data_IF_486871445175
#
_entry.id   IF_486871445175
#
_cell.length_a   1.000
_cell.length_b   1.000
_cell.length_c   1.000
_cell.angle_alpha   90.00
_cell.angle_beta   90.00
_cell.angle_gamma   90.00
#
_symmetry.space_group_name_H-M   'P 1'
#
loop_
_entity.id
_entity.type
_entity.pdbx_description
1 polymer ?
#
# COMPACT_ATOMS: atom_id res chain seq x y z
N UNK A 1 24.96 53.74 1.91
CA UNK A 1 23.71 53.66 0.79
C UNK A 1 23.70 52.85 -0.40
N UNK A 2 25.04 52.69 -1.11
CA UNK A 2 25.06 51.61 -1.94
C UNK A 2 25.40 50.13 -1.77
N UNK A 3 25.53 50.25 -0.87
CA UNK A 3 25.88 48.56 0.44
C UNK A 3 24.43 48.41 0.59
N UNK A 4 23.68 48.79 0.81
CA UNK A 4 21.98 48.55 0.89
C UNK A 4 20.94 47.97 -0.10
N UNK A 5 20.76 48.69 -1.08
CA UNK A 5 20.48 48.43 -2.08
C UNK A 5 21.02 47.46 -2.93
N UNK A 6 22.28 46.49 -2.88
CA UNK A 6 22.77 45.71 -2.87
C UNK A 6 22.37 43.84 -2.59
N UNK A 7 21.48 44.27 -0.93
CA UNK A 7 20.78 43.13 -0.30
C UNK A 7 19.59 42.93 -0.79
N UNK A 8 19.36 43.87 -1.29
CA UNK A 8 17.90 43.39 -1.62
C UNK A 8 17.06 43.02 -2.79
N UNK A 9 18.29 42.81 -4.07
CA UNK A 9 18.12 42.52 -4.91
C UNK A 9 18.44 40.60 -4.87
N UNK A 10 19.01 40.35 -3.71
CA UNK A 10 19.55 38.81 -3.65
C UNK A 10 18.35 38.12 -3.19
N UNK A 11 16.86 38.35 -2.99
CA UNK A 11 15.95 38.28 -2.35
C UNK A 11 14.61 37.36 -3.03
N UNK A 12 14.73 37.83 -4.82
CA UNK A 12 13.45 36.36 -5.69
C UNK A 12 14.43 35.49 -5.69
N UNK A 13 13.95 34.47 -4.65
CA UNK A 13 14.12 33.16 -4.83
C UNK A 13 13.03 32.56 -5.74
N UNK A 14 14.34 32.73 -7.20
CA UNK A 14 12.91 32.31 -8.20
C UNK A 14 12.98 30.87 -7.89
N UNK A 15 11.96 29.88 -7.81
CA UNK A 15 11.65 28.42 -7.36
C UNK A 15 11.52 27.86 -8.62
N UNK A 16 12.73 27.16 -8.42
CA UNK A 16 13.34 26.47 -9.49
C UNK A 16 11.91 24.95 -9.20
N UNK A 17 11.20 25.57 -10.89
CA UNK A 17 10.00 24.84 -11.14
C UNK A 17 10.60 23.42 -11.25
N UNK A 18 10.49 22.70 -10.07
CA UNK A 18 10.47 20.94 -10.62
C UNK A 18 9.90 20.36 -11.30
N UNK A 19 10.65 19.89 -12.94
CA UNK A 19 9.23 19.50 -13.61
C UNK A 19 8.92 17.81 -13.21
N UNK A 20 9.77 17.60 -11.98
CA UNK A 20 9.09 16.15 -11.66
C UNK A 20 8.17 16.29 -10.76
N UNK A 21 8.21 17.02 -9.71
CA UNK A 21 7.31 17.69 -8.92
C UNK A 21 5.90 17.83 -9.47
N UNK A 22 5.83 18.68 -11.02
CA UNK A 22 4.94 18.79 -11.76
C UNK A 22 4.10 17.44 -11.88
N UNK A 23 5.11 16.61 -12.64
CA UNK A 23 4.42 14.90 -13.42
C UNK A 23 3.87 14.93 -12.08
N UNK A 24 4.65 14.02 -11.39
CA UNK A 24 4.10 13.33 -10.19
C UNK A 24 2.48 14.38 -9.81
N UNK A 25 2.78 15.28 -9.60
CA UNK A 25 1.28 15.90 -9.02
C UNK A 25 0.35 16.11 -9.82
N UNK A 26 0.72 15.80 -11.28
CA UNK A 26 -0.67 16.03 -12.51
C UNK A 26 -0.85 14.38 -12.07
N UNK A 27 0.19 13.47 -12.67
CA UNK A 27 -0.09 11.94 -12.42
C UNK A 27 -1.49 11.70 -10.87
N UNK A 28 -0.85 11.82 -9.68
CA UNK A 28 -1.78 11.72 -8.59
C UNK A 28 -2.94 12.30 -9.00
N UNK A 29 -3.20 13.74 -9.29
CA UNK A 29 -4.28 14.47 -9.33
C UNK A 29 -5.21 13.75 -10.00
N UNK A 30 -4.94 13.23 -11.44
CA UNK A 30 -5.33 12.46 -12.68
C UNK A 30 -5.96 11.22 -12.31
N UNK A 31 -5.43 10.20 -11.61
CA UNK A 31 -5.42 9.48 -10.66
C UNK A 31 -6.48 8.94 -9.72
N UNK A 32 -6.29 9.77 -9.05
CA UNK A 32 -7.51 10.05 -7.54
C UNK A 32 -8.36 10.64 -8.15
N UNK A 33 -9.08 11.76 -9.21
CA UNK A 33 -10.07 12.01 -9.55
C UNK A 33 -10.70 10.85 -10.38
N UNK A 34 -9.65 10.01 -10.98
CA UNK A 34 -10.33 8.33 -11.67
C UNK A 34 -10.95 7.87 -10.88
N UNK A 35 -9.97 7.59 -9.84
CA UNK A 35 -10.30 6.47 -8.62
C UNK A 35 -11.36 6.80 -7.31
N UNK A 36 -11.69 8.03 -7.45
CA UNK A 36 -12.67 8.93 -7.03
C UNK A 36 -14.11 8.46 -7.95
N UNK A 37 -13.92 8.56 -8.83
CA UNK A 37 -15.33 8.61 -9.81
C UNK A 37 -15.54 7.14 -10.30
N UNK A 38 -14.79 6.06 -10.55
CA UNK A 38 -14.37 5.01 -10.61
C UNK A 38 -15.40 4.43 -9.23
N UNK A 39 -14.60 4.71 -8.04
CA UNK A 39 -15.52 4.29 -7.01
C UNK A 39 -16.77 4.71 -6.48
N UNK A 40 -17.22 5.93 -6.74
CA UNK A 40 -18.98 6.37 -6.68
C UNK A 40 -19.24 6.21 -7.93
N UNK A 41 -18.93 5.36 -9.12
CA UNK A 41 -19.67 4.76 -9.95
C UNK A 41 -20.00 3.46 -9.63
N UNK A 42 -18.86 2.28 -9.20
CA UNK A 42 -19.09 1.50 -8.45
C UNK A 42 -20.09 0.71 -7.33
N UNK A 43 -20.47 1.99 -6.53
CA UNK A 43 -21.29 2.22 -5.69
C UNK A 43 -22.74 2.23 -6.30
N UNK A 44 -22.62 3.03 -7.14
CA UNK A 44 -24.01 3.44 -7.85
C UNK A 44 -24.59 2.50 -8.57
N UNK A 45 -23.64 1.94 -9.32
CA UNK A 45 -23.81 0.51 -10.29
C UNK A 45 -24.61 -0.58 -9.45
N UNK A 46 -24.11 -1.17 -8.31
CA UNK A 46 -25.01 -1.67 -6.83
C UNK A 46 -25.95 -1.09 -6.42
N UNK A 47 -26.43 0.20 -6.81
CA UNK A 47 -27.58 0.38 -6.35
C UNK A 47 -28.61 0.27 -7.43
N UNK A 48 -28.07 0.53 -8.41
CA UNK A 48 -28.82 0.42 -9.77
C UNK A 48 -29.26 -0.72 -10.28
N UNK A 49 -28.69 -2.42 -9.58
CA UNK A 49 -29.25 -3.10 -10.37
C UNK A 49 -30.72 -3.16 -10.30
N UNK A 50 -31.25 -3.24 -11.20
CA UNK A 50 -32.54 -3.89 -11.29
C UNK A 50 -33.28 -5.08 -10.59
N UNK A 51 -34.44 -4.64 -10.12
CA UNK A 51 -35.03 -5.89 -9.45
C UNK A 51 -34.99 -7.39 -10.21
N UNK A 52 -35.83 -7.46 -11.62
CA UNK A 52 -35.42 -8.53 -12.70
C UNK A 52 -34.43 -9.14 -12.38
N UNK A 53 -33.57 -8.58 -12.99
CA UNK A 53 -32.12 -8.83 -12.95
C UNK A 53 -31.70 -9.77 -11.53
N UNK A 54 -32.27 -9.42 -10.19
CA UNK A 54 -31.95 -10.04 -9.37
C UNK A 54 -32.87 -11.24 -8.86
N UNK A 55 -33.22 -11.70 -9.89
CA UNK A 55 -33.50 -13.65 -10.03
C UNK A 55 -32.46 -14.78 -10.36
N UNK A 56 -31.02 -13.96 -11.18
CA UNK A 56 -30.08 -14.43 -11.08
C UNK A 56 -29.29 -14.64 -10.07
N UNK A 57 -29.01 -15.95 -9.16
CA UNK A 57 -28.32 -15.77 -7.94
C UNK A 57 -26.52 -14.98 -8.55
N UNK A 58 -26.42 -14.87 -9.06
CA UNK A 58 -24.69 -14.33 -9.42
C UNK A 58 -24.88 -12.81 -9.38
N UNK A 59 -26.16 -12.43 -10.01
CA UNK A 59 -25.89 -10.89 -10.00
C UNK A 59 -26.53 -10.27 -8.19
N UNK A 60 -27.22 -11.68 -8.17
CA UNK A 60 -27.65 -10.90 -6.59
C UNK A 60 -26.35 -10.93 -5.63
N UNK A 61 -25.33 -12.03 -5.87
CA UNK A 61 -24.68 -12.02 -5.22
C UNK A 61 -23.33 -10.93 -5.29
N UNK A 62 -23.37 -10.70 -6.27
CA UNK A 62 -22.82 -9.66 -6.80
C UNK A 62 -22.72 -8.17 -6.22
N UNK A 63 -24.26 -7.60 -6.14
CA UNK A 63 -24.48 -6.71 -5.40
C UNK A 63 -24.20 -6.61 -3.88
N UNK A 64 -24.63 -8.04 -3.68
CA UNK A 64 -24.69 -8.35 -1.92
C UNK A 64 -23.35 -8.43 -1.51
N UNK A 65 -22.33 -9.06 -1.96
CA UNK A 65 -21.24 -9.18 -1.76
C UNK A 65 -19.82 -8.19 -2.37
N UNK A 66 -20.65 -7.69 -3.29
CA UNK A 66 -19.38 -6.44 -3.79
C UNK A 66 -18.34 -6.09 -2.84
N UNK A 67 -18.91 -5.33 -1.80
CA UNK A 67 -17.78 -4.73 -0.93
C UNK A 67 -16.67 -5.76 -0.60
N UNK A 68 -16.99 -7.01 -0.21
CA UNK A 68 -16.11 -8.25 -0.03
C UNK A 68 -15.31 -8.73 -0.98
N UNK A 69 -15.37 -8.04 -2.25
CA UNK A 69 -14.48 -8.44 -3.05
C UNK A 69 -13.20 -7.76 -2.92
N UNK A 70 -12.29 -8.86 -3.07
CA UNK A 70 -10.20 -8.22 -2.98
C UNK A 70 -10.45 -6.41 -3.53
N UNK A 71 -10.36 -6.63 -4.73
CA UNK A 71 -10.92 -5.49 -6.00
C UNK A 71 -11.13 -4.56 -5.15
N UNK A 72 -12.01 -4.63 -4.52
CA UNK A 72 -12.79 -3.26 -3.77
C UNK A 72 -11.94 -2.52 -2.59
N UNK A 73 -10.92 -3.60 -2.08
CA UNK A 73 -10.03 -3.48 -1.03
C UNK A 73 -8.62 -2.28 -1.38
N UNK A 74 -8.22 -3.64 -2.32
CA UNK A 74 -6.92 -3.06 -3.14
C UNK A 74 -7.40 -1.78 -3.80
N UNK A 75 -9.03 -1.18 -4.36
CA UNK A 75 -9.06 0.22 -4.73
C UNK A 75 -9.28 0.96 -3.58
N UNK A 76 -9.88 0.79 -2.64
CA UNK A 76 -9.19 1.97 -1.41
C UNK A 76 -8.30 2.01 -1.13
N UNK A 77 -6.99 1.13 -0.59
CA UNK A 77 -5.66 1.36 -0.77
C UNK A 77 -5.01 2.20 -1.22
N UNK A 78 -5.22 1.61 -2.97
CA UNK A 78 -4.88 3.00 -4.13
C UNK A 78 -5.16 4.26 -3.81
N UNK A 79 -6.69 4.27 -3.93
CA UNK A 79 -6.99 5.83 -3.45
C UNK A 79 -6.87 6.58 -1.97
N UNK A 80 -6.45 5.83 -1.26
CA UNK A 80 -5.48 6.55 -0.23
C UNK A 80 -4.24 6.38 -0.25
N UNK A 81 -3.41 5.47 -0.97
CA UNK A 81 -2.23 5.64 -1.31
C UNK A 81 -1.85 7.02 -2.54
N UNK A 82 -2.87 7.39 -3.04
CA UNK A 82 -2.95 8.73 -3.84
C UNK A 82 -2.90 9.44 -3.40
N UNK A 83 -4.26 9.69 -2.51
CA UNK A 83 -4.55 10.93 -1.46
C UNK A 83 -3.48 11.29 -1.14
N UNK A 84 -2.70 10.57 -0.28
CA UNK A 84 -1.38 10.78 0.71
C UNK A 84 -0.20 11.06 -0.49
N UNK A 85 -0.31 10.75 -1.16
CA UNK A 85 0.81 11.11 -2.52
C UNK A 85 0.37 12.86 -2.67
N UNK A 86 -1.42 12.86 -3.23
CA UNK A 86 -1.18 13.92 -3.58
C UNK A 86 -0.88 14.95 -2.52
N UNK A 87 -1.61 15.08 -1.32
CA UNK A 87 -1.51 15.55 0.01
C UNK A 87 0.35 15.72 -0.32
N UNK A 88 1.04 15.13 0.18
CA UNK A 88 2.99 15.21 -0.05
C UNK A 88 3.30 16.50 -0.71
N UNK A 89 2.97 16.15 -2.37
CA UNK A 89 3.25 16.91 -3.60
C UNK A 89 2.90 18.68 -3.33
N UNK A 90 1.40 18.60 -2.75
CA UNK A 90 1.00 19.77 -1.80
C UNK A 90 1.72 20.17 -1.24
N UNK A 91 1.94 19.99 0.08
CA UNK A 91 3.45 20.26 1.06
C UNK A 91 4.55 20.88 0.09
N UNK A 92 5.12 19.88 -0.40
CA UNK A 92 5.92 20.12 -1.73
C UNK A 92 6.11 21.47 -2.54
N UNK A 93 5.08 21.54 -2.94
CA UNK A 93 4.45 22.94 -3.64
C UNK A 93 4.64 24.10 -2.89
N UNK A 94 4.12 23.84 -1.30
CA UNK A 94 3.78 25.22 -0.26
C UNK A 94 4.93 25.12 0.57
N UNK A 95 6.40 24.59 0.39
CA UNK A 95 7.59 24.77 0.47
C UNK A 95 7.75 24.02 2.13
N UNK A 96 6.64 23.36 2.53
CA UNK A 96 6.31 22.71 3.61
C UNK A 96 6.88 21.33 3.90
N UNK A 97 8.06 21.10 3.81
CA UNK A 97 8.66 19.73 3.63
C UNK A 97 9.14 19.17 4.70
N UNK A 98 9.37 20.05 5.33
CA UNK A 98 10.67 20.08 6.70
C UNK A 98 9.55 19.71 7.76
N UNK A 99 8.18 19.96 7.59
CA UNK A 99 6.98 19.90 8.77
C UNK A 99 7.23 18.21 9.42
N UNK A 100 7.04 18.05 10.89
CA UNK A 100 6.31 16.66 11.18
C UNK A 100 5.56 16.50 10.42
N UNK A 101 4.22 16.81 10.05
CA UNK A 101 3.14 16.66 8.92
C UNK A 101 3.88 15.92 7.72
N UNK A 102 4.31 17.01 7.07
CA UNK A 102 4.85 15.94 5.70
C UNK A 102 5.68 14.88 5.57
N UNK A 103 6.83 14.55 7.26
CA UNK A 103 7.52 13.76 7.23
C UNK A 103 6.40 12.11 7.59
N UNK A 104 5.61 12.49 8.32
CA UNK A 104 4.30 11.51 8.64
C UNK A 104 3.79 11.39 7.38
N UNK A 105 3.24 12.27 6.64
CA UNK A 105 2.68 11.41 5.24
C UNK A 105 3.62 11.03 4.52
N UNK A 106 4.75 10.96 4.62
CA UNK A 106 5.98 10.02 3.95
C UNK A 106 6.03 9.29 3.75
N UNK A 107 6.74 8.52 5.15
CA UNK A 107 6.35 7.65 6.17
C UNK A 107 5.23 6.57 5.21
N UNK A 108 4.21 7.19 6.22
CA UNK A 108 2.62 6.27 5.90
C UNK A 108 2.21 6.06 3.97
N UNK A 109 2.63 7.11 3.33
CA UNK A 109 2.42 7.29 1.82
C UNK A 109 3.22 5.78 1.46
N UNK A 110 4.33 5.63 1.82
CA UNK A 110 5.46 4.58 1.28
C UNK A 110 4.75 3.73 1.75
N UNK A 111 4.81 3.20 3.23
CA UNK A 111 4.32 1.99 3.79
C UNK A 111 3.01 1.53 3.43
N UNK A 112 2.10 2.53 2.99
CA UNK A 112 1.06 1.96 2.44
C UNK A 112 1.18 1.62 0.96
N UNK A 113 2.15 1.94 0.05
CA UNK A 113 2.68 1.59 -0.97
C UNK A 113 2.75 0.10 -1.21
N UNK A 114 4.25 0.68 -0.71
CA UNK A 114 4.97 -0.61 -0.58
C UNK A 114 4.13 -1.88 -0.17
N UNK A 115 3.71 -1.85 1.36
CA UNK A 115 2.77 -3.11 1.88
C UNK A 115 1.49 -3.21 1.53
N UNK A 116 0.60 -2.46 1.23
CA UNK A 116 -0.39 -2.46 0.62
C UNK A 116 -0.80 -2.60 -0.94
N UNK A 117 -0.62 -1.50 -1.45
CA UNK A 117 -1.22 -0.87 -2.76
C UNK A 117 -0.05 -2.04 -3.57
N UNK A 118 1.10 -2.07 -4.04
CA UNK A 118 1.58 -3.08 -4.73
C UNK A 118 1.85 -4.70 -4.68
N UNK A 119 2.06 -4.97 -3.25
CA UNK A 119 1.50 -6.93 -3.46
C UNK A 119 0.15 -7.06 -4.14
N UNK A 120 -1.18 -6.21 -3.48
CA UNK A 120 -1.96 -6.46 -3.91
C UNK A 120 -2.49 -6.21 -5.14
N UNK A 121 -2.02 -4.94 -5.61
CA UNK A 121 -2.37 -4.68 -6.67
C UNK A 121 -1.78 -5.49 -7.63
N UNK A 122 -0.63 -6.03 -7.80
CA UNK A 122 0.12 -7.26 -8.68
C UNK A 122 -1.06 -8.61 -8.72
N UNK A 123 -1.35 -9.12 -7.53
CA UNK A 123 -2.42 -10.19 -6.83
C UNK A 123 -3.45 -9.77 -7.53
N UNK A 124 -4.09 -8.80 -7.76
CA UNK A 124 -5.82 -8.90 -8.19
C UNK A 124 -5.42 -8.77 -9.36
N UNK A 125 -4.75 -8.17 -10.36
CA UNK A 125 -4.89 -7.97 -11.73
C UNK A 125 -4.35 -9.59 -12.04
N UNK A 126 -3.32 -10.21 -11.94
CA UNK A 126 -2.83 -11.28 -12.28
C UNK A 126 -3.95 -12.45 -12.07
N UNK A 127 -4.29 -12.44 -10.86
CA UNK A 127 -5.36 -13.47 -10.66
C UNK A 127 -6.44 -13.32 -11.89
N UNK A 128 -7.06 -12.17 -11.46
CA UNK A 128 -7.88 -11.64 -12.18
C UNK A 128 -7.84 -12.38 -13.63
N UNK A 129 -7.10 -11.90 -14.51
CA UNK A 129 -6.79 -12.16 -15.64
C UNK A 129 -6.22 -13.52 -16.12
N UNK A 130 -5.33 -13.93 -15.17
CA UNK A 130 -5.02 -15.62 -15.25
C UNK A 130 -6.22 -16.39 -15.14
N UNK A 131 -6.90 -16.33 -13.88
CA UNK A 131 -8.54 -17.20 -14.18
C UNK A 131 -8.89 -17.00 -15.34
N UNK A 132 -9.81 -15.54 -15.33
CA UNK A 132 -10.17 -15.42 -16.82
C UNK A 132 -9.79 -15.71 -17.44
N UNK A 133 -8.58 -16.02 -18.26
CA UNK A 133 -8.18 -16.51 -19.61
C UNK A 133 -8.28 -17.78 -19.41
N UNK A 134 -7.89 -18.80 -18.72
CA UNK A 134 -8.41 -19.97 -18.22
C UNK A 134 -9.98 -19.77 -18.78
N UNK A 135 -10.90 -19.88 -17.69
CA UNK A 135 -11.98 -20.28 -17.46
C UNK A 135 -12.94 -18.53 -17.24
N UNK A 136 -13.31 -17.59 -17.77
CA UNK A 136 -14.40 -16.63 -16.93
C UNK A 136 -14.86 -16.86 -15.85
N UNK A 137 -16.32 -17.63 -16.23
CA UNK A 137 -16.78 -18.42 -15.71
C UNK A 137 -16.57 -18.31 -14.00
N UNK A 138 -15.26 -18.45 -13.57
CA UNK A 138 -14.81 -18.57 -12.50
C UNK A 138 -14.43 -17.55 -12.03
N UNK A 139 -14.55 -16.57 -12.53
CA UNK A 139 -13.89 -15.10 -11.72
C UNK A 139 -14.55 -13.75 -12.02
N UNK A 140 -15.65 -13.79 -13.32
CA UNK A 140 -16.27 -13.19 -13.96
C UNK A 140 -17.36 -13.53 -15.27
N UNK A 141 -18.31 -14.38 -14.75
CA UNK A 141 -19.40 -15.00 -15.13
C UNK A 141 -19.85 -14.09 -16.27
N UNK A 142 -20.24 -14.74 -17.50
CA UNK A 142 -21.03 -13.84 -18.60
C UNK A 142 -22.18 -13.42 -18.38
N UNK A 143 -23.28 -13.55 -17.00
CA UNK A 143 -24.29 -13.08 -16.51
C UNK A 143 -23.72 -11.26 -16.19
N UNK A 144 -22.56 -11.45 -16.05
CA UNK A 144 -22.06 -9.94 -15.24
C UNK A 144 -21.34 -8.97 -16.43
N UNK A 145 -21.84 -9.46 -17.71
CA UNK A 145 -21.60 -8.44 -18.48
C UNK A 145 -23.37 -7.77 -19.04
N UNK A 146 -24.19 -7.80 -18.09
CA UNK A 146 -25.33 -6.74 -18.28
C UNK A 146 -25.63 -6.29 -17.67
N UNK A 147 -24.39 -5.59 -16.32
CA UNK A 147 -24.20 -5.34 -15.40
C UNK A 147 -23.35 -4.29 -15.21
N UNK A 148 -21.79 -4.96 -15.52
CA UNK A 148 -20.85 -4.13 -15.60
C UNK A 148 -20.16 -4.11 -16.52
N UNK A 149 -20.23 -2.62 -16.34
CA UNK A 149 -19.33 -2.49 -18.10
C UNK A 149 -17.95 -2.84 -18.25
N UNK A 150 -17.29 -2.75 -19.58
CA UNK A 150 -16.25 -3.78 -19.79
C UNK A 150 -14.66 -2.61 -19.79
N UNK A 151 -15.27 -1.21 -19.73
CA UNK A 151 -14.62 0.12 -19.11
C UNK A 151 -13.79 -0.19 -17.56
N UNK A 152 -15.27 -0.35 -17.04
CA UNK A 152 -14.99 0.00 -15.11
C UNK A 152 -14.48 -1.61 -14.62
N UNK A 153 -14.43 -2.99 -15.46
CA UNK A 153 -13.85 -3.99 -15.12
C UNK A 153 -12.27 -3.99 -15.56
N UNK A 154 -11.87 -3.20 -16.54
CA UNK A 154 -10.02 -2.55 -17.26
C UNK A 154 -9.93 -1.57 -15.74
N UNK A 155 -10.61 -0.68 -15.49
CA UNK A 155 -10.57 0.11 -14.33
C UNK A 155 -9.74 -0.24 -13.38
N UNK A 156 -10.67 -1.11 -12.59
CA UNK A 156 -10.35 -1.98 -11.53
C UNK A 156 -9.56 -3.59 -11.54
N UNK A 157 -9.44 -3.56 -12.87
CA UNK A 157 -8.14 -5.18 -12.88
C UNK A 157 -7.48 -4.61 -13.80
N UNK A 158 -6.81 -3.54 -14.71
CA UNK A 158 -5.86 -3.31 -15.53
C UNK A 158 -5.11 -2.56 -15.06
N UNK A 159 -5.88 -1.36 -15.03
CA UNK A 159 -5.54 0.22 -14.45
C UNK A 159 -5.25 0.35 -13.42
N UNK A 160 -5.23 -0.30 -12.31
CA UNK A 160 -4.41 -0.39 -11.63
C UNK A 160 -3.18 -0.75 -11.30
N UNK A 161 -2.89 -1.86 -12.02
CA UNK A 161 -1.17 -2.18 -11.96
C UNK A 161 -0.46 -1.15 -13.33
N UNK A 162 -1.45 -0.65 -14.37
CA UNK A 162 -1.02 0.58 -14.96
C UNK A 162 -0.34 2.03 -14.21
N UNK A 163 -1.05 1.92 -13.37
CA UNK A 163 -0.84 3.20 -12.06
C UNK A 163 0.09 2.49 -11.41
N UNK A 164 0.37 1.61 -10.99
CA UNK A 164 1.62 1.04 -10.18
C UNK A 164 3.14 0.90 -10.99
N UNK A 165 3.12 0.42 -12.18
CA UNK A 165 4.19 0.50 -12.52
C UNK A 165 4.46 2.37 -13.35
N UNK A 166 3.81 2.93 -13.37
CA UNK A 166 4.02 4.71 -13.51
C UNK A 166 4.47 5.02 -12.31
N UNK A 167 4.07 4.75 -11.17
CA UNK A 167 4.39 5.55 -9.68
C UNK A 167 6.04 4.73 -9.66
N UNK A 168 5.80 3.53 -10.16
CA UNK A 168 7.38 2.82 -9.93
C UNK A 168 8.51 3.32 -10.35
N UNK A 169 7.92 3.87 -12.13
CA UNK A 169 8.86 4.71 -12.86
C UNK A 169 9.23 6.19 -12.24
N UNK A 170 8.20 6.83 -11.84
CA UNK A 170 8.40 8.17 -11.57
C UNK A 170 8.94 8.29 -10.01
N UNK A 171 8.85 7.20 -9.01
CA UNK A 171 9.25 7.52 -7.43
C UNK A 171 10.07 6.56 -7.43
N UNK A 172 11.43 6.47 -6.75
CA UNK A 172 12.37 5.09 -6.15
C UNK A 172 11.85 4.89 -4.69
N UNK A 173 11.49 3.82 -4.66
CA UNK A 173 11.40 2.85 -3.14
C UNK A 173 12.43 1.26 -3.67
N UNK A 174 13.45 2.11 -3.62
CA UNK A 174 14.80 0.73 -3.39
C UNK A 174 14.29 -0.45 -2.25
N UNK A 175 13.93 0.03 -1.21
CA UNK A 175 13.62 -0.57 0.05
C UNK A 175 12.55 -0.05 0.93
N UNK A 176 12.17 -1.42 1.88
CA UNK A 176 10.97 -0.92 2.61
C UNK A 176 11.70 0.17 3.29
N UNK A 177 10.11 1.27 3.47
CA UNK A 177 10.23 2.00 4.38
C UNK A 177 10.72 1.76 6.32
N UNK A 178 9.51 0.71 6.04
CA UNK A 178 9.50 0.10 7.36
C UNK A 178 9.32 -1.36 6.90
N UNK A 179 10.28 -2.51 7.23
CA UNK A 179 10.31 -3.61 6.95
C UNK A 179 8.66 -3.93 7.66
N UNK A 180 9.33 -4.48 8.81
CA UNK A 180 8.04 -5.02 9.86
C UNK A 180 6.83 -4.22 9.99
N UNK A 181 6.43 -2.72 9.90
CA UNK A 181 4.89 -2.28 9.47
C UNK A 181 4.40 -2.99 8.15
N UNK A 182 5.04 -2.66 7.19
CA UNK A 182 4.82 -3.39 5.76
C UNK A 182 4.86 -4.77 5.99
N UNK A 183 5.57 -5.42 6.61
CA UNK A 183 5.18 -6.86 6.52
C UNK A 183 3.76 -7.64 7.09
N UNK A 184 3.74 -6.42 8.58
CA UNK A 184 2.35 -6.94 9.52
C UNK A 184 1.77 -6.52 8.21
N UNK A 185 1.37 -5.61 7.41
CA UNK A 185 0.44 -4.80 7.14
C UNK A 185 -0.40 -6.06 6.17
N UNK A 186 0.41 -6.37 4.93
CA UNK A 186 0.89 -7.34 4.30
C UNK A 186 -0.25 -8.72 4.78
N UNK A 187 0.08 -9.15 5.65
CA UNK A 187 -0.23 -10.33 6.45
C UNK A 187 -1.57 -10.09 7.27
N UNK A 188 -1.27 -9.13 7.82
CA UNK A 188 -3.21 -8.62 8.66
C UNK A 188 -3.94 -8.67 7.47
N UNK A 189 -3.97 -8.27 5.96
CA UNK A 189 -4.54 -8.13 4.85
C UNK A 189 -4.90 -9.78 4.49
N UNK A 190 -3.85 -10.16 4.41
CA UNK A 190 -4.06 -11.29 3.63
C UNK A 190 -4.83 -12.75 4.74
N UNK A 191 -4.63 -12.48 5.70
CA UNK A 191 -5.60 -13.09 6.79
C UNK A 191 -6.71 -12.78 6.72
N UNK A 192 -6.84 -11.04 7.11
CA UNK A 192 -8.53 -10.37 7.42
C UNK A 192 -9.30 -11.06 5.99
N UNK A 193 -8.62 -11.05 5.04
CA UNK A 193 -9.33 -11.36 3.92
C UNK A 193 -9.87 -13.35 3.58
N UNK A 194 -8.84 -14.02 4.24
CA UNK A 194 -9.60 -15.27 3.75
C UNK A 194 -10.25 -15.30 5.36
N UNK A 195 -10.41 -14.64 6.27
CA UNK A 195 -11.41 -14.40 7.04
C UNK A 195 -12.71 -14.42 6.65
N UNK A 196 -12.82 -13.16 6.12
CA UNK A 196 -13.59 -12.97 4.86
C UNK A 196 -14.19 -13.74 4.13
N UNK A 197 -13.89 -14.42 3.01
CA UNK A 197 -14.34 -15.31 2.14
C UNK A 197 -14.44 -16.79 2.55
N UNK A 198 -14.04 -17.66 3.80
CA UNK A 198 -14.49 -18.46 4.38
C UNK A 198 -15.14 -18.09 5.24
N UNK A 199 -15.39 -16.90 6.13
CA UNK A 199 -17.05 -16.63 6.84
C UNK A 199 -18.05 -16.73 5.58
N UNK A 200 -18.38 -15.76 4.71
CA UNK A 200 -18.99 -16.10 3.43
C UNK A 200 -19.20 -17.28 3.52
N UNK A 201 -18.22 -18.61 2.75
CA UNK A 201 -18.78 -19.60 2.80
C UNK A 201 -19.64 -20.54 3.69
N UNK A 202 -19.07 -20.20 4.95
CA UNK A 202 -19.85 -21.45 5.95
C UNK A 202 -20.74 -20.83 6.45
N UNK A 203 -21.17 -19.24 6.42
CA UNK A 203 -22.20 -19.29 6.84
C UNK A 203 -23.70 -19.01 5.91
N UNK A 204 -23.07 -18.92 4.27
CA UNK A 204 -23.82 -19.13 3.12
C UNK A 204 -23.99 -20.42 2.41
N UNK A 205 -23.20 -21.07 2.33
CA UNK A 205 -22.44 -21.99 1.53
C UNK A 205 -22.37 -21.75 -0.08
N UNK A 206 -22.15 -20.21 -0.12
CA UNK A 206 -21.30 -20.20 -1.19
C UNK A 206 -20.29 -19.04 -1.45
N UNK A 207 -18.74 -19.80 -2.37
CA UNK A 207 -18.15 -18.99 -2.48
C UNK A 207 -18.01 -17.86 -3.15
N UNK A 208 -17.25 -17.06 -2.08
CA UNK A 208 -16.82 -15.54 -3.29
C UNK A 208 -16.39 -15.59 -4.59
N UNK A 209 -15.56 -16.51 -4.28
CA UNK A 209 -14.78 -16.89 -5.61
C UNK A 209 -15.32 -18.25 -6.50
N UNK A 210 -15.83 -18.62 -7.56
CA UNK A 210 -15.81 -20.06 -7.88
C UNK A 210 -15.39 -20.68 -8.07
N UNK A 211 -13.80 -20.13 -8.43
CA UNK A 211 -12.56 -21.36 -8.33
C UNK A 211 -12.37 -22.01 -7.22
N UNK A 212 -13.09 -21.72 -6.11
CA UNK A 212 -12.73 -22.09 -4.71
C UNK A 212 -13.64 -24.07 -5.12
N UNK A 213 -15.38 -23.15 -5.50
CA UNK A 213 -16.33 -24.31 -5.78
C UNK A 213 -16.20 -25.52 -6.57
N UNK A 214 -14.91 -25.23 -7.79
CA UNK A 214 -14.51 -26.67 -8.36
C UNK A 214 -13.23 -27.20 -7.87
N UNK A 215 -12.68 -26.88 -6.57
CA UNK A 215 -11.69 -27.53 -5.70
C UNK A 215 -12.18 -28.75 -4.63
N UNK A 216 -11.65 -29.59 -4.07
CA UNK A 216 -11.53 -29.99 -3.30
C UNK A 216 -11.08 -29.73 -2.16
N UNK A 217 -11.29 -29.91 -0.91
CA UNK A 217 -10.77 -29.19 0.18
C UNK A 217 -9.12 -29.26 0.24
N UNK A 218 -8.42 -30.02 0.31
CA UNK A 218 -7.01 -29.99 -0.29
C UNK A 218 -6.30 -28.88 -1.11
N UNK A 219 -7.14 -29.21 -2.04
CA UNK A 219 -6.67 -27.79 -3.07
C UNK A 219 -6.96 -26.63 -2.94
N UNK A 220 -7.79 -26.66 -2.26
CA UNK A 220 -8.22 -25.14 -1.78
C UNK A 220 -7.15 -24.69 -0.91
N UNK A 221 -7.03 -25.87 0.15
CA UNK A 221 -5.51 -25.74 0.87
C UNK A 221 -4.33 -25.07 0.45
N UNK A 222 -4.25 -25.71 -1.13
CA UNK A 222 -2.77 -25.74 -1.71
C UNK A 222 -3.47 -24.10 -2.34
N UNK A 223 -4.20 -23.59 -2.78
CA UNK A 223 -4.57 -22.77 -3.64
C UNK A 223 -4.46 -21.63 -2.62
N UNK A 224 -4.94 -21.90 -0.93
CA UNK A 224 -4.37 -20.26 -0.24
C UNK A 224 -2.94 -20.43 0.12
N UNK A 225 -1.97 -21.17 -0.02
CA UNK A 225 -0.64 -21.26 0.48
C UNK A 225 -0.19 -20.52 -0.90
N UNK A 226 -0.80 -20.84 -1.94
CA UNK A 226 -0.01 -20.19 -3.27
C UNK A 226 -0.73 -18.60 -3.31
N UNK A 227 -2.07 -17.92 -3.10
CA UNK A 227 -2.37 -16.62 -2.98
C UNK A 227 -1.31 -15.88 -1.50
N UNK A 228 -1.22 -16.24 -0.47
CA UNK A 228 -0.81 -16.06 0.81
C UNK A 228 0.63 -15.78 -0.16
N UNK A 229 1.64 -16.79 -0.63
CA UNK A 229 2.58 -17.04 -1.39
C UNK A 229 3.02 -16.28 -2.09
N UNK A 230 2.21 -15.65 -2.84
CA UNK A 230 1.99 -14.83 -4.10
C UNK A 230 2.06 -12.78 -3.40
N UNK A 231 0.85 -12.58 -3.04
CA UNK A 231 1.10 -11.62 -2.27
C UNK A 231 2.37 -11.12 -1.11
N UNK A 232 3.36 -12.27 -0.93
CA UNK A 232 4.62 -12.27 -0.13
C UNK A 232 5.52 -11.63 -1.47
N UNK A 233 5.79 -12.55 -2.49
CA UNK A 233 6.43 -12.93 -3.80
C UNK A 233 6.32 -11.43 -4.13
N UNK A 234 4.80 -10.82 -4.47
CA UNK A 234 5.03 -9.26 -5.26
C UNK A 234 5.21 -7.92 -4.59
N UNK A 235 5.45 -8.36 -2.57
CA UNK A 235 6.19 -7.38 -1.79
C UNK A 235 7.53 -7.64 -2.12
N UNK A 236 8.11 -8.84 -1.93
CA UNK A 236 9.62 -8.58 -2.58
C UNK A 236 9.76 -8.29 -3.46
N UNK A 237 9.18 -8.44 -4.64
CA UNK A 237 9.56 -7.97 -5.84
C UNK A 237 9.46 -6.63 -6.46
N UNK A 238 9.08 -6.07 -5.98
CA UNK A 238 9.23 -4.97 -6.16
C UNK A 238 10.51 -3.62 -6.23
N UNK A 239 11.24 -4.48 -4.81
CA UNK A 239 12.38 -4.04 -4.47
C UNK A 239 13.16 -4.09 -5.38
N UNK A 240 14.05 -5.39 -5.86
CA UNK A 240 14.74 -5.71 -7.52
C UNK A 240 14.33 -4.78 -8.23
N UNK A 241 13.08 -4.59 -8.91
CA UNK A 241 12.56 -3.96 -9.75
C UNK A 241 12.96 -2.23 -9.47
N UNK A 242 12.37 -1.79 -8.60
CA UNK A 242 12.95 -0.67 -8.47
C UNK A 242 14.39 -0.34 -8.61
N UNK A 243 15.27 -1.11 -8.13
CA UNK A 243 16.56 -1.31 -7.91
C UNK A 243 17.14 -1.33 -9.34
N UNK A 244 16.96 -2.57 -10.61
CA UNK A 244 16.88 -1.99 -11.76
C UNK A 244 16.87 -0.87 -12.58
N UNK A 245 15.54 -0.31 -12.19
CA UNK A 245 14.88 1.29 -12.72
C UNK A 245 15.65 2.48 -12.53
N UNK A 246 16.04 2.73 -11.18
CA UNK A 246 16.59 4.03 -10.46
C UNK A 246 18.19 3.54 -9.71
N UNK A 247 19.01 2.58 -10.13
CA UNK A 247 19.97 1.92 -9.73
C UNK A 247 19.60 1.98 -7.74
N UNK A 248 21.29 1.45 -7.36
CA UNK A 248 21.55 1.26 -5.90
C UNK A 248 21.84 2.69 -5.54
N UNK A 249 21.85 2.33 -4.23
CA UNK A 249 22.37 3.86 -3.37
C UNK A 249 23.51 3.29 -3.10
N UNK A 250 24.67 4.03 -2.43
CA UNK A 250 25.74 3.77 -1.73
C UNK A 250 25.67 4.17 -0.30
N UNK A 251 26.19 3.34 0.59
CA UNK A 251 25.84 3.09 2.08
C UNK A 251 25.38 4.20 2.52
N UNK A 252 25.48 5.79 2.31
CA UNK A 252 25.75 7.14 3.33
C UNK A 252 24.53 7.36 3.41
N UNK A 253 23.83 7.74 2.21
CA UNK A 253 22.01 7.88 2.50
C UNK A 253 21.34 7.06 3.61
N UNK A 254 21.90 6.15 3.95
CA UNK A 254 20.77 4.91 5.12
C UNK A 254 21.10 5.55 6.55
N UNK A 255 22.34 6.41 6.78
CA UNK A 255 21.99 6.99 8.07
C UNK A 255 21.25 8.57 8.57
N UNK A 256 21.06 8.74 7.15
CA UNK A 256 19.82 10.16 7.25
C UNK A 256 18.94 9.57 7.69
N UNK A 257 18.40 8.74 6.81
CA UNK A 257 16.95 8.46 6.95
C UNK A 257 16.12 7.97 7.78
N UNK A 258 17.41 6.76 8.04
CA UNK A 258 17.11 6.30 9.65
C UNK A 258 16.89 7.01 10.92
N UNK A 259 18.05 7.69 11.09
CA UNK A 259 18.02 8.97 11.97
C UNK A 259 16.76 9.62 12.08
N UNK A 260 16.11 10.19 11.03
CA UNK A 260 15.33 11.26 11.10
C UNK A 260 14.00 10.13 11.24
N UNK A 261 13.96 9.33 11.27
CA UNK A 261 12.66 8.32 11.30
C UNK A 261 12.38 7.99 12.73
N UNK A 262 13.78 7.69 13.33
CA UNK A 262 14.28 7.18 14.58
C UNK A 262 14.31 8.57 15.53
N UNK A 263 14.45 9.62 15.31
CA UNK A 263 14.37 10.84 15.85
C UNK A 263 12.68 11.37 16.02
N UNK A 264 11.66 11.03 15.20
CA UNK A 264 10.49 11.26 14.84
C UNK A 264 9.87 10.63 16.07
N UNK A 265 10.41 9.11 15.94
CA UNK A 265 9.45 8.07 16.92
C UNK A 265 9.96 8.43 17.82
N UNK A 266 11.09 8.62 18.57
CA UNK A 266 11.42 8.88 20.25
C UNK A 266 11.18 10.11 20.38
N UNK A 267 11.08 11.28 19.88
CA UNK A 267 10.54 13.00 19.98
C UNK A 267 8.87 12.63 20.14
N UNK A 268 8.43 11.77 19.36
CA UNK A 268 6.87 11.18 20.02
C UNK A 268 6.66 10.75 21.10
N UNK A 269 7.40 9.90 21.31
CA UNK A 269 7.55 9.10 22.56
C UNK A 269 7.64 9.80 24.40
N UNK A 270 8.97 10.94 23.95
CA UNK A 270 9.34 11.73 25.08
C UNK A 270 7.84 12.98 25.28
N UNK A 271 7.08 12.97 23.99
CA UNK A 271 5.98 14.18 23.90
C UNK A 271 4.77 13.43 24.85
N UNK A 272 4.77 12.16 24.85
CA UNK A 272 3.63 11.58 25.58
C UNK A 272 3.75 11.06 26.66
N UNK A 273 4.84 10.98 27.16
CA UNK A 273 5.55 10.78 28.64
C UNK A 273 5.51 12.16 29.20
N UNK A 274 5.32 13.22 28.79
CA UNK A 274 5.57 14.56 29.66
C UNK A 274 3.72 14.81 29.80
N UNK A 275 2.78 14.27 29.07
CA UNK A 275 1.41 14.38 29.17
C UNK A 275 0.99 13.35 30.49
N UNK A 276 1.39 12.42 30.87
CA UNK A 276 1.07 11.37 32.05
C UNK A 276 2.00 11.44 33.11
N UNK A 277 1.95 12.56 33.36
CA UNK A 277 2.88 12.20 35.02
C UNK A 277 1.80 13.43 36.35
N UNK A 278 1.03 13.04 36.51
CA UNK A 278 0.17 13.38 38.02
C UNK A 278 -0.71 11.56 37.97
N UNK A 279 0.53 11.63 39.22
CA UNK A 279 0.31 10.58 40.56
C UNK A 279 0.26 8.76 39.88
N UNK A 280 1.70 8.43 40.01
CA UNK A 280 2.03 7.02 41.17
C UNK A 280 2.71 6.87 41.70
N UNK A 281 3.03 6.83 42.89
CA UNK A 281 4.64 6.07 43.61
C UNK A 281 4.87 4.11 43.66
N UNK A 282 5.56 3.87 43.28
CA UNK A 282 6.94 2.67 43.81
C UNK A 282 5.71 1.62 42.40
N UNK A 283 7.06 0.66 41.71
CA UNK A 283 6.82 -0.61 42.34
C UNK A 283 8.37 -1.15 41.34
N UNK A 284 9.13 -1.54 41.41
CA UNK A 284 9.87 -2.00 41.45
C UNK A 284 10.30 -3.83 41.20
N UNK A 285 10.50 -3.69 39.59
CA UNK A 285 10.47 -5.22 38.79
C UNK A 285 11.65 -5.56 37.94
N UNK A 286 12.36 -5.95 38.10
CA UNK A 286 12.68 -6.91 36.82
C UNK A 286 13.68 -6.15 35.47
N UNK A 287 14.80 -6.20 35.52
CA UNK A 287 15.77 -5.90 34.29
C UNK A 287 15.92 -7.60 33.91
N UNK A 288 15.56 -7.63 32.42
CA UNK A 288 16.37 -9.21 32.05
C UNK A 288 17.63 -9.11 31.27
N UNK A 289 18.38 -9.85 31.78
CA UNK A 289 19.73 -9.76 31.46
C UNK A 289 20.36 -10.33 29.87
N UNK A 290 19.51 -10.52 29.15
CA UNK A 290 19.73 -11.36 27.49
C UNK A 290 20.40 -10.56 26.62
N UNK A 291 20.64 -9.58 26.60
CA UNK A 291 20.93 -8.44 25.57
C UNK A 291 22.19 -8.04 25.29
N UNK A 292 22.91 -8.73 26.73
CA UNK A 292 24.43 -8.38 26.78
C UNK A 292 25.43 -9.81 25.89
N UNK A 293 24.96 -10.62 25.49
CA UNK A 293 25.69 -11.98 25.86
C UNK A 293 25.86 -12.09 23.54
N UNK A 294 25.51 -11.36 23.54
CA UNK A 294 25.88 -11.39 21.57
C UNK A 294 26.75 -9.73 21.30
N UNK A 295 27.37 -9.22 22.32
CA UNK A 295 28.02 -7.56 21.66
C UNK A 295 29.79 -8.37 22.09
N UNK A 296 29.62 -9.23 22.80
CA UNK A 296 30.85 -9.62 22.96
C UNK A 296 32.00 -10.55 21.92
N UNK A 297 31.01 -11.73 21.44
CA UNK A 297 31.67 -12.79 20.22
C UNK A 297 31.70 -12.20 18.95
N UNK A 298 31.21 -11.14 18.53
CA UNK A 298 31.77 -9.83 16.90
C UNK A 298 33.03 -9.95 17.31
N UNK A 299 33.79 -9.18 18.10
CA UNK A 299 34.79 -8.56 18.27
C UNK A 299 36.02 -9.08 18.53
N UNK A 300 36.05 -10.88 18.31
CA UNK A 300 37.07 -11.88 18.35
C UNK A 300 37.77 -12.57 17.51
N UNK A 301 36.80 -12.49 16.09
CA UNK A 301 36.63 -13.67 14.81
C UNK A 301 37.96 -12.51 13.90
N UNK A 302 37.63 -11.20 14.18
CA UNK A 302 38.17 -10.02 13.11
C UNK A 302 39.85 -9.81 13.34
N UNK A 303 40.73 -10.60 14.48
CA UNK A 303 42.27 -10.26 14.66
C UNK A 303 43.00 -11.97 14.84
N UNK A 304 42.94 -12.45 13.46
CA UNK A 304 43.35 -14.10 13.51
C UNK A 304 43.22 -14.46 12.57
N UNK A 305 43.43 -13.54 11.53
CA UNK A 305 43.91 -13.77 9.97
C UNK A 305 45.13 -12.77 9.66
N UNK A 306 46.20 -12.66 10.25
CA UNK A 306 47.96 -12.54 10.02
C UNK A 306 48.40 -13.50 10.47
#
# INVERSE_FOLDING_TARGET
MEVEQNVEQAGIFKKSFSVNLLLRTIFHSINWVLFCVVGVWGVVMCFTIEQEKMTDPLLRDLKYLAVFFLTNWNFAFQTLFLLLSLVHDVLEWLDKQDCRLAARLRYWRDVVFSGLVVPFTLFVSSMFWCVYAVDRELVFPRAYDDVVPWWFNHCVHTNISVVVLIETLLQARRRPRDFKTEIIAVTVVDVAYAIVYYAIYFFTHRWLYKVFGVMTWWQVCLYQLVIWGSSYLFYFLQFPINRVIHGDVEETDNAATGQVTEQMINGTKEMNEDKTDTDAKISSLSKNPWSLKYRSNGSKIENSHL
#
